data_IF_345504692704
#
_entry.id   IF_345504692704
#
_cell.length_a   1.000
_cell.length_b   1.000
_cell.length_c   1.000
_cell.angle_alpha   90.00
_cell.angle_beta   90.00
_cell.angle_gamma   90.00
#
_symmetry.space_group_name_H-M   'P 1'
#
loop_
_entity.id
_entity.type
_entity.pdbx_description
1 polymer ?
#
# COMPACT_ATOMS: atom_id res chain seq x y z
N UNK A 1 -13.06 7.54 -4.35
CA UNK A 1 -12.05 6.60 -4.10
C UNK A 1 -11.00 6.39 -5.32
N UNK A 2 -9.98 7.56 -5.82
CA UNK A 2 -8.88 7.47 -6.98
C UNK A 2 -8.25 6.09 -6.76
N UNK A 3 -7.68 5.73 -6.06
CA UNK A 3 -6.95 4.49 -6.16
C UNK A 3 -6.46 3.46 -4.75
N UNK A 4 -6.17 2.32 -5.40
CA UNK A 4 -6.02 1.33 -4.21
C UNK A 4 -4.58 0.48 -4.72
N UNK A 5 -3.66 0.82 -3.69
CA UNK A 5 -2.48 0.13 -3.87
C UNK A 5 -2.30 -1.21 -2.90
N UNK A 6 -2.08 -2.37 -3.63
CA UNK A 6 -2.40 -3.61 -2.96
C UNK A 6 -0.65 -3.96 -3.18
N UNK A 7 -0.40 -4.55 -1.98
CA UNK A 7 1.42 -5.27 -2.14
C UNK A 7 0.94 -6.50 -1.13
N UNK A 8 0.84 -7.85 -1.24
CA UNK A 8 1.06 -8.73 -0.66
C UNK A 8 1.34 -10.41 -1.41
N UNK A 9 0.90 -11.79 -0.93
CA UNK A 9 1.36 -12.80 -1.41
C UNK A 9 2.47 -13.30 -1.12
N UNK A 10 3.12 -12.45 0.08
CA UNK A 10 4.50 -13.72 0.58
C UNK A 10 4.32 -14.73 1.42
N UNK A 11 2.74 -14.61 2.40
CA UNK A 11 2.60 -16.04 2.92
C UNK A 11 1.73 -16.76 2.07
N UNK A 12 1.15 -16.89 1.32
CA UNK A 12 0.19 -17.74 0.15
C UNK A 12 1.81 -18.72 -0.65
N UNK A 13 2.58 -18.10 -0.74
CA UNK A 13 3.96 -19.06 -1.39
C UNK A 13 4.05 -20.41 -0.32
N UNK A 14 3.98 -20.32 0.46
CA UNK A 14 4.08 -21.33 1.50
C UNK A 14 2.84 -22.70 1.84
N UNK A 15 1.77 -22.11 0.46
CA UNK A 15 0.55 -23.30 0.52
C UNK A 15 0.63 -23.47 -1.08
N UNK A 16 0.84 -24.40 -1.78
CA UNK A 16 0.17 -25.14 -2.97
C UNK A 16 -1.47 -24.23 -3.49
N UNK A 17 -1.78 -24.76 -3.18
CA UNK A 17 -3.28 -24.47 -3.14
C UNK A 17 -3.99 -22.80 -2.81
N UNK A 18 -3.23 -22.08 -2.13
CA UNK A 18 -2.98 -20.65 -1.91
C UNK A 18 -2.39 -19.92 -3.40
N UNK A 19 -1.13 -20.13 -3.56
CA UNK A 19 -0.56 -20.25 -4.81
C UNK A 19 -1.48 -20.04 -6.59
N UNK A 20 -2.07 -21.39 -5.86
CA UNK A 20 -2.84 -22.26 -7.34
C UNK A 20 -4.17 -20.76 -7.26
N UNK A 21 -4.48 -20.87 -6.14
CA UNK A 21 -5.77 -19.88 -5.94
C UNK A 21 -5.46 -18.27 -5.97
N UNK A 22 -4.07 -18.06 -5.85
CA UNK A 22 -3.94 -16.62 -5.82
C UNK A 22 -4.99 -15.63 -6.87
N UNK A 23 -4.33 -15.56 -7.46
CA UNK A 23 -5.39 -14.72 -9.55
C UNK A 23 -6.53 -15.16 -8.88
N UNK A 24 -7.39 -16.31 -8.97
CA UNK A 24 -8.68 -16.13 -8.33
C UNK A 24 -9.57 -15.46 -7.76
N UNK A 25 -8.96 -15.85 -6.15
CA UNK A 25 -8.97 -14.74 -5.20
C UNK A 25 -8.67 -13.40 -5.09
N UNK A 26 -7.67 -13.04 -5.94
CA UNK A 26 -7.28 -11.86 -5.80
C UNK A 26 -8.17 -10.82 -6.90
N UNK A 27 -8.58 -11.85 -8.11
CA UNK A 27 -10.05 -11.30 -8.97
C UNK A 27 -11.22 -10.85 -7.84
N UNK A 28 -11.45 -12.18 -7.08
CA UNK A 28 -12.71 -12.41 -6.70
C UNK A 28 -12.83 -10.50 -5.49
N UNK A 29 -11.41 -10.56 -5.19
CA UNK A 29 -10.82 -9.41 -4.10
C UNK A 29 -11.29 -7.91 -4.67
N UNK A 30 -10.93 -8.12 -5.60
CA UNK A 30 -11.26 -6.41 -6.22
C UNK A 30 -12.47 -6.57 -7.10
N UNK A 31 -13.38 -7.24 -7.43
CA UNK A 31 -14.85 -7.39 -7.76
C UNK A 31 -15.39 -7.06 -6.77
N UNK A 32 -15.06 -8.00 -4.79
CA UNK A 32 -16.10 -7.49 -3.74
C UNK A 32 -15.47 -5.92 -3.44
N UNK A 33 -14.24 -5.79 -3.45
CA UNK A 33 -14.14 -3.86 -2.85
C UNK A 33 -14.73 -3.28 -4.03
N UNK A 34 -14.49 -3.09 -5.25
CA UNK A 34 -15.79 -2.61 -6.10
C UNK A 34 -17.10 -2.27 -5.49
N UNK A 35 -17.40 -3.06 -5.37
CA UNK A 35 -18.56 -3.10 -4.89
C UNK A 35 -19.41 -2.80 -3.40
N UNK A 36 -18.35 -3.26 -2.59
CA UNK A 36 -19.06 -3.18 -1.16
C UNK A 36 -18.31 -1.69 -0.56
N UNK A 37 -17.29 -0.82 -1.54
CA UNK A 37 -17.04 0.64 -1.24
C UNK A 37 -17.63 1.28 -2.36
N UNK A 38 -19.13 0.93 -3.52
CA UNK A 38 -19.75 1.49 -4.01
C UNK A 38 -18.61 2.30 -5.20
N UNK A 39 -17.92 2.14 -5.21
CA UNK A 39 -16.98 2.39 -6.28
C UNK A 39 -16.77 1.59 -7.40
N UNK A 40 -17.62 1.62 -8.43
CA UNK A 40 -17.28 0.65 -9.57
C UNK A 40 -16.25 0.85 -10.57
N UNK A 41 -15.71 2.04 -10.46
CA UNK A 41 -14.41 2.50 -10.89
C UNK A 41 -13.43 2.35 -10.46
N UNK A 42 -12.99 2.09 -9.35
CA UNK A 42 -11.74 2.08 -8.36
C UNK A 42 -10.82 1.08 -8.97
N UNK A 43 -9.61 2.32 -9.30
CA UNK A 43 -8.26 1.32 -9.96
C UNK A 43 -7.66 0.68 -8.87
N UNK A 44 -7.13 -0.40 -9.13
CA UNK A 44 -5.97 -1.44 -8.00
C UNK A 44 -4.63 -1.35 -9.03
N UNK A 45 -3.68 -0.80 -7.64
CA UNK A 45 -2.24 -1.08 -8.13
C UNK A 45 -1.69 -1.93 -7.58
N UNK A 46 -1.04 -2.73 -8.50
CA UNK A 46 -0.76 -4.60 -7.69
C UNK A 46 0.67 -4.50 -8.12
N UNK A 47 0.86 -4.42 -6.24
CA UNK A 47 2.79 -4.65 -6.28
C UNK A 47 3.10 -5.66 -6.96
N UNK A 48 4.27 -6.05 -7.59
CA UNK A 48 4.91 -7.32 -7.78
C UNK A 48 5.25 -7.84 -6.59
N UNK A 49 5.12 -9.40 -6.52
CA UNK A 49 6.19 -9.76 -4.96
C UNK A 49 7.16 -10.18 -5.93
N UNK A 50 8.12 -9.54 -4.97
CA UNK A 50 9.51 -9.39 -5.51
C UNK A 50 10.49 -10.74 -4.22
N UNK A 51 9.86 -11.73 -3.52
CA UNK A 51 10.65 -12.14 -2.40
C UNK A 51 11.19 -13.39 -2.91
N UNK A 52 12.69 -13.55 -3.03
CA UNK A 52 13.40 -14.67 -4.23
C UNK A 52 13.68 -15.68 -2.95
N UNK A 53 14.22 -14.86 -1.98
CA UNK A 53 14.89 -16.06 -0.60
C UNK A 53 14.11 -15.79 0.72
N UNK A 54 13.94 -17.15 1.31
CA UNK A 54 13.71 -16.94 2.62
C UNK A 54 14.18 -18.13 3.38
N UNK A 55 14.97 -18.02 4.84
CA UNK A 55 15.72 -18.86 5.32
C UNK A 55 16.63 -19.17 4.72
N UNK A 56 17.03 -18.69 3.69
CA UNK A 56 18.14 -19.64 2.50
C UNK A 56 17.33 -20.23 1.45
N UNK A 57 16.55 -20.84 2.13
CA UNK A 57 15.33 -21.48 0.89
C UNK A 57 15.25 -20.51 -0.73
N UNK A 58 15.21 -20.72 -1.81
CA UNK A 58 15.06 -20.45 -3.31
C UNK A 58 13.32 -20.25 -3.36
N UNK A 59 12.70 -19.22 -3.21
CA UNK A 59 11.24 -19.18 -3.12
C UNK A 59 10.80 -18.75 -4.44
N UNK A 60 11.68 -18.54 -5.74
CA UNK A 60 11.59 -17.64 -7.03
C UNK A 60 10.73 -18.67 -7.23
N UNK A 61 10.49 -19.82 -7.62
CA UNK A 61 9.40 -20.34 -8.35
C UNK A 61 8.47 -20.21 -7.75
N UNK A 62 7.82 -20.46 -6.15
CA UNK A 62 6.39 -19.41 -5.28
C UNK A 62 6.24 -18.25 -5.96
N UNK A 63 6.86 -17.48 -5.62
CA UNK A 63 7.09 -16.15 -6.08
C UNK A 63 6.44 -15.81 -7.18
N UNK A 64 7.20 -16.36 -8.43
CA UNK A 64 6.70 -16.63 -9.92
C UNK A 64 5.38 -17.19 -10.14
N UNK A 65 5.02 -17.68 -9.27
CA UNK A 65 3.44 -18.77 -9.34
C UNK A 65 2.59 -17.73 -8.37
N UNK A 66 2.96 -16.56 -7.51
CA UNK A 66 1.70 -15.40 -7.04
C UNK A 66 2.28 -14.42 -8.44
N UNK A 67 2.97 -14.08 -8.56
CA UNK A 67 3.43 -13.00 -10.25
C UNK A 67 2.10 -13.55 -11.15
N UNK A 68 2.75 -14.47 -11.30
CA UNK A 68 1.60 -14.86 -12.30
C UNK A 68 -0.11 -14.74 -12.27
N UNK A 69 -0.15 -15.36 -10.93
CA UNK A 69 -1.79 -14.65 -11.00
C UNK A 69 -1.75 -13.39 -11.05
N UNK A 70 -0.96 -12.53 -10.10
CA UNK A 70 -1.04 -10.91 -10.07
C UNK A 70 -1.26 -10.52 -11.54
N UNK A 71 -0.10 -10.72 -12.55
CA UNK A 71 -0.42 -10.51 -13.87
C UNK A 71 -1.90 -10.86 -14.56
N UNK A 72 -2.38 -12.18 -14.51
CA UNK A 72 -3.23 -12.83 -14.86
C UNK A 72 -4.56 -11.87 -14.53
N UNK A 73 -4.59 -11.24 -13.41
CA UNK A 73 -5.62 -10.30 -13.03
C UNK A 73 -5.49 -9.45 -13.64
N UNK A 74 -4.63 -8.39 -13.69
CA UNK A 74 -4.34 -6.96 -14.39
C UNK A 74 -3.97 -7.21 -15.64
N UNK A 75 -4.10 -8.25 -16.59
CA UNK A 75 -4.57 -8.54 -18.09
C UNK A 75 -5.63 -8.05 -18.83
N UNK A 76 -6.69 -8.74 -17.94
CA UNK A 76 -8.19 -9.13 -17.90
C UNK A 76 -8.88 -7.81 -17.26
N UNK A 77 -8.24 -6.79 -15.99
CA UNK A 77 -9.40 -5.87 -15.44
C UNK A 77 -8.65 -4.79 -16.02
N UNK A 78 -9.13 -3.56 -16.89
CA UNK A 78 -8.69 -2.73 -17.42
C UNK A 78 -8.21 -1.56 -16.28
N UNK A 79 -8.76 -1.94 -15.43
CA UNK A 79 -9.43 -0.90 -13.77
C UNK A 79 -8.06 -1.52 -12.94
N UNK A 80 -7.13 -2.19 -13.44
CA UNK A 80 -6.35 -3.07 -12.48
C UNK A 80 -4.50 -2.68 -13.01
N UNK A 81 -4.01 -2.09 -12.47
CA UNK A 81 -2.53 -2.19 -13.24
C UNK A 81 -0.99 -2.88 -12.54
N UNK A 82 -0.28 -4.10 -12.84
CA UNK A 82 0.45 -4.39 -12.95
C UNK A 82 1.93 -3.33 -12.14
N UNK A 83 2.51 -3.14 -11.11
CA UNK A 83 3.21 -2.34 -10.66
C UNK A 83 4.61 -2.69 -10.26
N UNK A 84 5.58 -2.97 -11.33
CA UNK A 84 6.77 -3.75 -11.25
C UNK A 84 7.70 -3.40 -10.26
N UNK A 85 8.44 -4.18 -9.30
CA UNK A 85 9.08 -4.47 -8.33
C UNK A 85 10.43 -5.20 -8.85
N UNK A 86 10.70 -5.67 -9.60
CA UNK A 86 11.73 -6.54 -10.09
C UNK A 86 13.15 -5.28 -9.94
N UNK A 87 13.05 -4.70 -9.92
CA UNK A 87 14.06 -3.52 -10.14
C UNK A 87 14.63 -2.72 -9.65
N UNK A 88 13.34 -3.21 -7.73
CA UNK A 88 13.72 -2.73 -6.64
C UNK A 88 14.30 -3.04 -5.78
N UNK A 89 15.70 -2.11 -4.98
CA UNK A 89 16.76 -3.05 -4.32
C UNK A 89 15.96 -3.55 -2.86
N UNK A 90 15.75 -5.04 -2.35
CA UNK A 90 15.68 -5.95 -2.00
C UNK A 90 16.73 -5.83 -0.70
N UNK A 91 16.84 -4.73 0.20
CA UNK A 91 17.88 -5.26 1.48
C UNK A 91 17.88 -5.78 1.93
N UNK A 92 18.66 -6.97 1.83
CA UNK A 92 18.85 -8.38 2.83
C UNK A 92 19.98 -7.67 3.71
N UNK A 93 18.89 -7.88 5.09
CA UNK A 93 18.67 -7.29 6.57
C UNK A 93 19.94 -8.33 6.93
N UNK A 94 20.48 -7.85 7.92
CA UNK A 94 21.47 -8.48 8.84
C UNK A 94 20.34 -9.57 9.49
N UNK A 95 20.91 -10.98 10.15
CA UNK A 95 21.68 -11.82 9.45
C UNK A 95 21.74 -11.92 7.73
N UNK A 96 22.54 -12.35 7.17
CA UNK A 96 22.27 -12.03 5.53
C UNK A 96 21.60 -13.56 5.32
N UNK A 97 20.20 -13.68 4.25
CA UNK A 97 19.97 -14.81 4.09
C UNK A 97 17.98 -14.78 4.92
N UNK A 98 18.20 -13.94 5.84
CA UNK A 98 17.30 -14.10 6.69
C UNK A 98 15.91 -12.76 6.12
N UNK A 99 15.91 -12.07 4.99
CA UNK A 99 14.82 -11.01 4.81
C UNK A 99 14.70 -10.81 3.19
N UNK A 100 13.25 -11.04 3.32
CA UNK A 100 12.53 -10.53 2.07
C UNK A 100 11.85 -9.65 2.00
N UNK A 101 12.22 -8.83 2.72
CA UNK A 101 11.51 -7.29 2.88
C UNK A 101 11.97 -6.27 2.46
N UNK A 102 11.32 -5.05 1.82
CA UNK A 102 12.15 -4.15 0.89
C UNK A 102 12.84 -3.14 2.42
N UNK A 103 13.78 -2.79 2.31
CA UNK A 103 14.82 -1.82 3.26
C UNK A 103 14.00 -0.74 2.50
N UNK A 104 14.49 0.44 3.24
CA UNK A 104 14.85 1.70 3.29
C UNK A 104 14.65 2.46 1.97
N UNK A 105 15.58 2.03 0.93
CA UNK A 105 15.78 2.52 -0.45
C UNK A 105 14.12 1.64 -1.80
N UNK A 106 14.44 0.37 -1.11
CA UNK A 106 13.30 -0.16 -1.66
C UNK A 106 12.06 0.54 -1.88
N UNK A 107 11.63 0.60 -0.19
CA UNK A 107 9.79 1.32 0.01
C UNK A 107 10.02 3.02 -0.41
N UNK A 108 11.46 3.49 -0.78
CA UNK A 108 11.03 4.63 -1.26
C UNK A 108 10.42 4.39 -2.81
N UNK A 109 11.84 3.29 -3.32
CA UNK A 109 11.41 3.13 -4.80
C UNK A 109 10.06 2.62 -5.32
N UNK A 110 9.61 1.86 -4.07
CA UNK A 110 8.18 1.14 -4.11
C UNK A 110 7.06 2.18 -4.27
N UNK A 111 7.28 3.13 -3.58
CA UNK A 111 6.08 4.04 -3.18
C UNK A 111 6.30 5.17 -4.50
N UNK A 112 7.21 5.41 -5.32
CA UNK A 112 7.22 6.02 -6.94
C UNK A 112 6.87 5.47 -8.07
N UNK A 113 7.33 3.73 -7.67
CA UNK A 113 6.39 3.20 -8.60
C UNK A 113 4.93 2.99 -8.69
N UNK A 114 4.06 2.78 -7.39
CA UNK A 114 2.92 3.54 -7.60
C UNK A 114 2.52 4.74 -7.88
N UNK A 115 3.15 5.56 -7.37
CA UNK A 115 2.97 7.02 -8.09
C UNK A 115 2.97 6.97 -9.49
N UNK A 116 3.71 6.68 -9.80
CA UNK A 116 4.36 6.46 -11.83
C UNK A 116 2.99 5.24 -12.13
N UNK A 117 2.78 4.69 -11.69
CA UNK A 117 1.63 3.85 -12.14
C UNK A 117 -0.08 4.38 -12.11
N UNK A 118 0.20 5.70 -11.00
CA UNK A 118 -1.15 5.91 -11.07
C UNK A 118 -1.18 7.30 -11.84
N UNK A 119 -0.39 7.96 -11.96
CA UNK A 119 0.04 9.15 -13.15
C UNK A 119 0.14 8.46 -14.62
N UNK A 120 0.42 7.64 -14.82
CA UNK A 120 0.46 6.55 -15.67
C UNK A 120 -1.27 6.66 -16.30
N UNK A 121 -2.01 6.54 -15.96
CA UNK A 121 -3.50 6.08 -15.67
C UNK A 121 -4.24 7.18 -16.02
N UNK A 122 -3.45 8.65 -15.37
CA UNK A 122 -4.32 9.78 -15.47
C UNK A 122 -3.56 10.41 -17.30
N UNK A 123 -2.41 9.79 -17.46
CA UNK A 123 -2.49 10.49 -19.22
C UNK A 123 -1.45 11.78 -18.52
N UNK A 124 -0.88 11.41 -17.37
CA UNK A 124 0.18 12.67 -16.91
C UNK A 124 1.61 12.66 -17.44
N UNK A 125 2.47 13.48 -17.78
CA UNK A 125 4.04 13.45 -17.91
C UNK A 125 4.41 14.10 -16.59
N UNK A 126 5.54 14.05 -16.57
CA UNK A 126 6.14 14.58 -15.56
C UNK A 126 6.75 16.15 -15.26
N UNK A 127 6.41 16.66 -13.86
CA UNK A 127 6.70 17.88 -13.53
C UNK A 127 6.91 17.99 -12.27
N UNK A 128 7.85 19.48 -11.48
CA UNK A 128 8.54 19.44 -10.25
C UNK A 128 7.90 20.19 -8.95
N UNK A 129 7.92 19.80 -8.45
CA UNK A 129 7.74 19.91 -6.54
C UNK A 129 6.88 21.06 -6.07
N UNK A 130 6.21 21.27 -5.32
CA UNK A 130 6.02 22.67 -4.31
C UNK A 130 5.49 21.90 -2.80
N UNK A 131 5.96 22.61 -1.58
CA UNK A 131 5.06 22.15 -0.50
C UNK A 131 4.17 22.98 0.43
N UNK A 132 3.35 22.26 1.02
CA UNK A 132 1.96 22.90 1.79
C UNK A 132 1.69 23.12 3.22
N UNK A 133 1.15 23.85 3.98
CA UNK A 133 1.29 24.35 5.70
C UNK A 133 -0.52 24.22 6.04
N UNK A 134 -0.51 23.11 6.63
CA UNK A 134 -2.07 23.62 7.89
C UNK A 134 -2.74 22.13 7.00
N UNK A 135 -3.76 21.90 8.27
CA UNK A 135 -4.69 20.85 7.54
C UNK A 135 -5.10 21.48 5.76
N UNK A 136 -4.92 20.61 5.78
CA UNK A 136 -4.63 21.23 3.90
C UNK A 136 -5.56 21.02 3.34
N UNK A 137 -6.64 20.84 3.41
CA UNK A 137 -7.65 21.35 2.26
C UNK A 137 -9.01 22.46 2.63
N UNK A 138 -9.05 23.31 1.92
CA UNK A 138 -10.46 24.51 2.24
C UNK A 138 -11.80 23.34 2.50
N UNK A 139 -12.21 23.68 3.38
CA UNK A 139 -13.70 23.17 3.29
C UNK A 139 -14.59 23.38 1.65
N UNK A 140 -15.49 22.50 1.62
CA UNK A 140 -16.35 22.44 0.02
C UNK A 140 -15.21 21.78 -0.90
N UNK A 141 -13.49 21.55 -0.83
CA UNK A 141 -13.04 20.71 -2.27
C UNK A 141 -12.65 19.38 -2.39
N UNK A 142 -12.58 18.97 -3.22
CA UNK A 142 -12.65 17.61 -3.42
C UNK A 142 -11.32 17.21 -3.23
N UNK A 143 -11.18 15.94 -2.37
CA UNK A 143 -9.87 15.14 -1.61
C UNK A 143 -9.59 14.06 -2.26
N UNK A 144 -8.94 13.46 -2.52
CA UNK A 144 -8.11 12.28 -3.59
C UNK A 144 -8.01 11.63 -2.87
N UNK A 145 -8.74 9.99 -2.04
CA UNK A 145 -8.57 9.49 -0.80
C UNK A 145 -7.63 8.38 -1.33
N UNK A 146 -6.51 7.91 -1.21
CA UNK A 146 -5.86 6.65 -1.21
C UNK A 146 -5.67 5.63 -0.27
N UNK A 147 -5.73 4.44 -0.55
CA UNK A 147 -5.61 3.44 0.65
C UNK A 147 -4.79 2.49 -0.50
N UNK A 148 -3.64 2.12 1.16
CA UNK A 148 -2.25 1.74 1.13
C UNK A 148 -2.99 0.42 2.16
N UNK A 149 -3.23 -0.66 1.76
CA UNK A 149 -3.02 -2.13 1.96
C UNK A 149 -2.49 -2.93 2.18
N UNK A 150 -2.04 -3.80 3.20
CA UNK A 150 -1.55 -4.95 2.50
C UNK A 150 -0.61 -5.85 3.99
N UNK A 151 0.78 -6.68 3.71
CA UNK A 151 1.69 -7.34 4.10
C UNK A 151 2.51 -6.38 5.36
N UNK A 152 3.65 -6.40 5.42
CA UNK A 152 4.92 -6.00 5.97
C UNK A 152 5.26 -5.21 5.45
N UNK A 153 5.54 -5.51 3.74
CA UNK A 153 6.10 -4.61 2.78
C UNK A 153 5.68 -3.38 2.60
N UNK A 154 3.69 -2.84 2.53
CA UNK A 154 3.23 -1.98 2.64
C UNK A 154 3.33 -1.93 4.16
N UNK A 155 3.29 -2.15 4.90
CA UNK A 155 4.03 -1.44 6.47
C UNK A 155 5.34 -0.82 6.81
N UNK A 156 6.29 -1.43 5.98
CA UNK A 156 7.51 -0.73 6.18
C UNK A 156 8.42 -1.49 6.73
N UNK A 157 8.18 -2.94 7.48
CA UNK A 157 8.40 -3.41 8.76
C UNK A 157 10.22 -3.28 8.77
N UNK A 158 10.74 -3.28 8.01
CA UNK A 158 12.55 -3.08 7.40
C UNK A 158 12.80 -1.52 7.08
N UNK A 159 12.10 -1.15 6.62
CA UNK A 159 12.39 0.77 6.71
C UNK A 159 12.66 1.52 7.27
N UNK A 160 14.14 1.76 8.42
CA UNK A 160 14.41 2.13 9.23
C UNK A 160 14.79 3.70 8.67
N UNK A 161 13.94 4.63 9.76
CA UNK A 161 14.24 6.21 9.86
C UNK A 161 15.52 6.69 9.55
N UNK A 162 16.39 5.67 10.71
CA UNK A 162 17.66 6.22 10.38
C UNK A 162 18.39 5.88 9.34
N UNK A 163 18.20 4.68 8.60
CA UNK A 163 18.72 4.73 7.40
C UNK A 163 18.43 5.27 5.96
N UNK A 164 17.16 6.26 6.32
CA UNK A 164 16.61 7.22 4.93
C UNK A 164 17.40 8.13 5.25
N UNK A 165 17.95 9.04 6.94
CA UNK A 165 18.92 9.76 7.33
C UNK A 165 20.04 9.63 6.14
N UNK A 166 20.59 8.44 6.67
CA UNK A 166 21.58 8.05 5.67
C UNK A 166 21.82 8.17 4.41
N UNK A 167 21.03 7.91 3.76
CA UNK A 167 20.91 8.02 1.94
C UNK A 167 20.29 9.22 1.57
N UNK A 168 20.59 10.34 2.34
CA UNK A 168 20.45 11.83 2.12
C UNK A 168 18.15 12.17 1.80
N UNK A 169 17.82 11.57 2.65
CA UNK A 169 16.68 11.19 2.26
C UNK A 169 15.46 11.88 3.62
N UNK A 170 16.75 12.33 4.56
CA UNK A 170 15.80 12.76 5.62
C UNK A 170 14.42 13.67 5.62
N UNK A 171 14.65 14.48 4.47
CA UNK A 171 13.48 15.57 4.28
C UNK A 171 11.75 15.01 4.50
N UNK A 172 12.10 13.45 3.56
CA UNK A 172 10.98 12.76 3.67
C UNK A 172 10.26 11.93 5.11
N UNK A 173 11.09 12.10 5.92
CA UNK A 173 10.95 11.87 7.82
C UNK A 173 10.12 12.91 8.39
N UNK A 174 10.48 14.12 7.62
CA UNK A 174 9.59 15.31 8.29
C UNK A 174 8.24 15.51 8.24
N UNK A 175 7.31 15.51 9.34
CA UNK A 175 6.29 15.54 8.89
C UNK A 175 5.42 16.38 7.75
N UNK A 176 4.77 16.32 6.91
CA UNK A 176 3.82 17.15 6.27
C UNK A 176 2.40 16.91 6.70
N UNK A 177 2.44 18.61 6.80
CA UNK A 177 0.99 18.82 7.34
C UNK A 177 0.21 19.18 5.86
N UNK A 178 0.86 19.29 4.76
CA UNK A 178 0.03 19.08 3.51
C UNK A 178 -0.68 18.24 3.38
N UNK A 179 -0.66 16.94 3.67
CA UNK A 179 -1.31 15.86 3.68
C UNK A 179 -2.28 14.54 4.76
N UNK A 180 -3.34 14.42 4.85
CA UNK A 180 -3.60 14.12 5.85
C UNK A 180 -3.53 12.78 5.53
N UNK A 181 -3.23 12.09 6.74
CA UNK A 181 -2.80 10.29 6.76
C UNK A 181 -3.94 10.03 8.15
N UNK A 182 -3.61 9.05 7.72
CA UNK A 182 -4.88 8.05 8.54
C UNK A 182 -4.07 6.40 8.62
N UNK A 183 -4.11 5.79 9.92
CA UNK A 183 -3.29 4.50 9.67
C UNK A 183 -3.98 3.29 11.16
N UNK A 184 -3.91 2.10 10.58
CA UNK A 184 -4.09 0.92 11.36
C UNK A 184 -3.03 -0.06 11.00
N UNK A 185 -1.96 -0.39 12.22
CA UNK A 185 -0.67 -0.95 11.40
C UNK A 185 -0.73 -2.56 12.22
N UNK A 186 -0.20 -3.55 11.75
CA UNK A 186 -0.11 -4.64 12.52
C UNK A 186 -1.03 -5.50 13.00
N UNK A 187 -2.14 -5.22 12.25
CA UNK A 187 -4.08 -5.67 12.96
C UNK A 187 -4.24 -4.97 14.11
N UNK A 188 -3.85 -3.71 13.92
CA UNK A 188 -4.28 -2.45 14.95
C UNK A 188 -3.08 -2.38 16.32
N UNK A 189 -2.13 -2.78 16.05
CA UNK A 189 -0.68 -2.63 17.13
C UNK A 189 -0.94 -1.27 17.38
N UNK A 190 -0.53 -0.52 16.29
CA UNK A 190 -0.54 0.90 16.16
C UNK A 190 -1.07 1.62 15.27
N UNK A 191 -2.02 2.75 15.69
CA UNK A 191 -3.21 3.27 15.23
C UNK A 191 -3.12 4.79 15.07
N UNK A 192 -3.64 5.87 14.43
CA UNK A 192 -3.47 7.38 14.47
C UNK A 192 -4.81 7.63 15.02
N UNK A 193 -4.75 8.73 16.34
CA UNK A 193 -5.65 8.85 16.52
C UNK A 193 -6.44 10.55 15.64
N UNK A 194 -7.14 9.35 14.80
CA UNK A 194 -7.35 10.17 13.75
C UNK A 194 -6.62 10.48 12.64
N UNK A 195 -7.21 11.65 11.87
CA UNK A 195 -6.62 12.33 10.83
C UNK A 195 -4.94 12.88 11.13
N UNK A 196 -3.79 12.51 10.77
CA UNK A 196 -2.57 13.50 11.17
C UNK A 196 -2.12 13.87 10.23
N UNK A 197 -1.13 15.08 10.63
CA UNK A 197 0.12 15.14 9.10
C UNK A 197 0.49 13.98 8.48
N UNK A 198 0.97 13.75 7.68
CA UNK A 198 1.68 12.42 7.13
C UNK A 198 3.05 12.09 7.58
N UNK A 199 3.68 11.45 7.92
CA UNK A 199 4.69 11.52 8.81
C UNK A 199 4.96 9.42 8.66
N UNK A 200 6.39 9.42 9.51
CA UNK A 200 6.71 8.13 9.81
C UNK A 200 6.12 7.40 10.50
N UNK A 201 4.68 5.76 10.34
CA UNK A 201 4.21 4.98 10.54
C UNK A 201 4.80 3.61 10.54
N UNK A 202 5.35 3.25 11.03
CA UNK A 202 5.67 1.99 11.12
C UNK A 202 5.05 1.22 12.43
N UNK A 203 5.44 -0.03 12.84
CA UNK A 203 5.23 -0.54 14.28
C UNK A 203 6.20 -0.42 15.13
N UNK A 204 7.62 0.15 14.32
CA UNK A 204 9.04 0.61 15.51
C UNK A 204 8.85 1.78 14.72
N UNK A 205 10.75 2.48 14.75
CA UNK A 205 10.91 3.44 14.03
C UNK A 205 11.26 3.11 12.37
N UNK A 206 10.31 2.73 12.02
CA UNK A 206 10.29 2.42 10.51
C UNK A 206 9.32 3.23 9.85
N UNK A 207 8.97 3.28 8.48
CA UNK A 207 7.76 3.93 7.67
C UNK A 207 7.89 3.03 6.34
N UNK A 208 6.52 3.12 5.78
CA UNK A 208 6.53 2.38 4.36
C UNK A 208 6.40 3.23 3.19
N UNK A 209 6.11 2.92 1.95
CA UNK A 209 5.96 3.56 1.00
C UNK A 209 4.75 5.05 0.99
N UNK A 210 4.25 5.38 2.23
CA UNK A 210 3.48 6.18 1.86
C UNK A 210 3.87 7.57 1.78
N UNK A 211 5.25 7.34 2.64
CA UNK A 211 6.39 9.34 2.27
C UNK A 211 6.55 9.13 0.98
N UNK A 212 7.38 8.40 -0.13
CA UNK A 212 7.18 8.48 -1.40
C UNK A 212 6.72 8.71 -1.69
N UNK A 213 5.40 7.97 -2.30
CA UNK A 213 4.46 8.15 -2.98
C UNK A 213 3.44 9.45 -2.78
N UNK A 214 3.49 9.91 -1.55
CA UNK A 214 2.77 11.17 -1.09
C UNK A 214 3.70 12.23 -1.82
N UNK A 215 5.09 12.27 -1.61
CA UNK A 215 5.96 13.21 -1.93
C UNK A 215 5.88 13.40 -3.41
N UNK A 216 5.94 12.47 -4.09
CA UNK A 216 5.72 12.19 -5.65
C UNK A 216 4.23 13.24 -5.99
N UNK A 217 3.37 12.23 -5.67
CA UNK A 217 1.86 13.02 -5.94
C UNK A 217 1.54 14.52 -6.10
N UNK A 218 2.44 14.90 -4.59
CA UNK A 218 2.23 16.17 -4.79
C UNK A 218 3.29 17.04 -5.50
N UNK A 219 4.38 16.47 -5.95
CA UNK A 219 5.37 17.26 -6.97
C UNK A 219 4.93 17.10 -8.11
N UNK A 220 3.99 16.44 -9.09
CA UNK A 220 3.04 16.48 -10.18
C UNK A 220 1.85 17.36 -9.56
N UNK A 221 1.60 18.40 -8.81
CA UNK A 221 0.02 19.06 -8.09
C UNK A 221 -1.20 18.38 -8.20
N UNK A 222 -1.21 17.15 -8.42
CA UNK A 222 -2.53 16.52 -8.02
C UNK A 222 -3.34 16.99 -7.54
N UNK A 223 -3.58 17.75 -6.45
CA UNK A 223 -4.74 18.76 -5.85
C UNK A 223 -4.55 17.93 -4.21
N UNK A 224 -5.71 18.24 -4.05
CA UNK A 224 -5.53 17.42 -2.28
C UNK A 224 -5.60 16.14 -2.16
N UNK A 225 -4.38 15.68 -1.57
CA UNK A 225 -4.59 14.07 -1.12
C UNK A 225 -4.51 14.11 -0.18
N UNK A 226 -5.09 12.41 0.32
CA UNK A 226 -5.46 11.84 1.77
C UNK A 226 -4.85 10.69 1.81
N UNK A 227 -4.70 9.96 2.60
CA UNK A 227 -3.85 8.67 3.15
C UNK A 227 -4.49 7.71 3.83
N UNK A 228 -4.93 6.19 3.62
CA UNK A 228 -5.66 5.79 4.50
C UNK A 228 -4.75 4.32 4.30
N UNK A 229 -4.23 3.93 5.39
CA UNK A 229 -3.16 3.23 5.66
C UNK A 229 -3.44 1.64 6.08
N UNK A 230 -3.62 0.73 5.85
CA UNK A 230 -4.00 -0.56 7.26
C UNK A 230 -3.20 -1.55 6.51
N UNK A 231 -2.48 -1.98 7.60
CA UNK A 231 -1.68 -2.90 7.65
C UNK A 231 -2.05 -4.48 8.70
N UNK A 232 -1.40 -5.82 7.81
CA UNK A 232 -1.70 -6.99 8.73
C UNK A 232 -0.66 -7.84 8.60
N UNK A 233 0.25 -7.80 9.26
CA UNK A 233 1.69 -8.41 9.21
C UNK A 233 0.82 -9.80 9.25
N UNK A 234 1.66 -11.30 8.71
CA UNK A 234 1.36 -12.90 8.51
C UNK A 234 0.02 -12.97 7.98
N UNK A 235 -0.14 -11.71 7.35
CA UNK A 235 -1.91 -12.38 6.63
C UNK A 235 -1.42 -12.89 5.45
N UNK A 236 -2.42 -13.11 4.84
CA UNK A 236 -2.65 -14.36 3.28
C UNK A 236 -3.92 -13.50 2.91
N UNK A 237 -4.06 -13.62 1.26
CA UNK A 237 -5.08 -13.05 0.84
C UNK A 237 -6.77 -13.42 1.09
N UNK A 238 -6.93 -15.00 1.69
CA UNK A 238 -7.47 -15.19 2.27
C UNK A 238 -8.78 -14.57 3.37
N UNK A 239 -7.47 -14.28 4.56
CA UNK A 239 -7.55 -13.37 5.47
C UNK A 239 -8.51 -12.20 5.06
N UNK A 240 -8.59 -11.21 3.71
CA UNK A 240 -9.04 -10.17 3.44
C UNK A 240 -10.00 -10.22 2.35
N UNK A 241 -10.21 -11.69 2.40
CA UNK A 241 -11.67 -11.92 2.00
C UNK A 241 -13.15 -11.62 2.91
N UNK A 242 -14.23 -11.65 2.46
CA UNK A 242 -15.52 -11.68 3.29
C UNK A 242 -15.46 -12.81 4.36
N UNK A 243 -15.33 -13.65 3.38
CA UNK A 243 -14.84 -15.27 4.57
C UNK A 243 -14.10 -15.31 5.40
N UNK A 244 -12.99 -15.09 5.22
CA UNK A 244 -11.78 -14.91 5.74
C UNK A 244 -11.13 -15.92 5.97
N UNK A 245 -9.93 -16.76 6.71
CA UNK A 245 -9.34 -17.82 6.92
C UNK A 245 -9.75 -18.47 8.27
N UNK A 246 -10.52 -19.85 7.64
CA UNK A 246 -10.99 -20.25 8.55
C UNK A 246 -10.15 -21.37 9.65
N UNK A 247 -8.55 -21.70 8.86
CA UNK A 247 -7.69 -22.43 9.79
C UNK A 247 -7.04 -21.72 10.67
N UNK A 248 -6.81 -20.41 10.31
CA UNK A 248 -6.03 -19.07 11.52
C UNK A 248 -6.97 -18.56 12.48
N UNK A 249 -8.26 -18.63 12.06
CA UNK A 249 -9.43 -17.72 13.07
C UNK A 249 -9.20 -16.33 11.98
N UNK A 250 -8.49 -15.75 11.23
CA UNK A 250 -8.29 -14.74 10.93
C UNK A 250 -9.37 -14.10 10.00
N UNK A 251 -9.74 -13.05 10.22
CA UNK A 251 -11.03 -12.43 9.40
C UNK A 251 -10.59 -10.82 9.30
N UNK A 252 -10.07 -10.30 8.39
CA UNK A 252 -9.42 -8.88 8.27
C UNK A 252 -10.72 -8.13 7.70
N UNK A 253 -11.30 -8.53 6.70
CA UNK A 253 -12.00 -7.77 5.52
C UNK A 253 -13.43 -6.95 6.39
N UNK A 254 -13.98 -7.43 7.32
CA UNK A 254 -14.47 -6.47 8.36
C UNK A 254 -13.88 -5.13 8.72
N UNK A 255 -12.64 -5.29 9.44
CA UNK A 255 -12.36 -4.27 10.41
C UNK A 255 -11.95 -2.95 9.68
N UNK A 256 -10.93 -4.09 8.00
CA UNK A 256 -10.80 -2.75 7.31
C UNK A 256 -11.73 -2.21 6.40
N UNK A 257 -12.84 -2.92 6.10
CA UNK A 257 -14.29 -2.00 5.14
C UNK A 257 -14.49 -0.87 6.47
N UNK A 258 -14.83 -1.16 7.67
CA UNK A 258 -14.81 -0.29 8.76
C UNK A 258 -13.75 0.24 9.02
N UNK A 259 -12.88 0.51 8.59
CA UNK A 259 -11.54 1.33 8.87
C UNK A 259 -11.83 2.49 7.57
N UNK A 260 -12.14 2.01 6.21
CA UNK A 260 -11.91 2.72 4.84
C UNK A 260 -13.45 3.30 4.61
N UNK A 261 -14.72 2.86 5.32
CA UNK A 261 -15.56 3.73 5.09
C UNK A 261 -15.47 4.52 6.67
N UNK A 262 -14.93 4.68 7.73
CA UNK A 262 -14.69 5.56 8.57
C UNK A 262 -14.09 6.77 8.39
N UNK A 263 -13.05 6.67 7.16
CA UNK A 263 -11.75 7.49 6.80
C UNK A 263 -12.56 8.37 5.76
N UNK A 264 -13.83 7.82 4.94
CA UNK A 264 -14.27 8.51 3.97
C UNK A 264 -15.25 9.69 4.85
N UNK A 265 -16.38 9.48 6.09
CA UNK A 265 -16.87 9.61 6.69
C UNK A 265 -16.09 10.43 7.32
N UNK A 266 -15.24 10.78 7.99
CA UNK A 266 -14.42 11.78 8.56
C UNK A 266 -14.15 13.26 7.89
N UNK A 267 -13.47 12.58 6.25
CA UNK A 267 -13.54 13.56 5.49
C UNK A 267 -14.84 14.55 5.06
N UNK A 268 -15.97 13.48 4.67
CA UNK A 268 -17.20 14.15 4.50
C UNK A 268 -17.44 14.88 5.72
N UNK A 269 -17.53 14.78 6.35
CA UNK A 269 -18.04 15.44 8.16
C UNK A 269 -17.18 16.65 7.78
N UNK A 270 -15.97 16.77 7.34
CA UNK A 270 -15.18 17.73 7.59
C UNK A 270 -15.48 18.86 6.12
N UNK A 271 -16.64 18.47 5.70
CA UNK A 271 -16.94 19.30 4.63
C UNK A 271 -16.16 19.10 3.04
N UNK A 272 -15.46 17.51 3.08
CA UNK A 272 -14.97 17.72 2.10
C UNK A 272 -15.89 16.75 0.36
N UNK A 273 -15.73 16.55 -0.69
CA UNK A 273 -15.74 15.67 -1.52
C UNK A 273 -14.61 14.72 -1.46
N UNK A 274 -14.99 13.38 -0.97
CA UNK A 274 -14.37 12.70 -1.43
C UNK A 274 -14.49 11.96 -2.38
N UNK A 275 -12.66 11.64 -3.45
CA UNK A 275 -12.96 10.67 -4.69
C UNK A 275 -11.86 9.93 -4.46
#
# INVERSE_FOLDING_TARGET
LEGFMWHQGENDMFNEDYMKNYGPNLKNYLAKWRRDLKSPKLKFYIGELCTKTIWGMDLRPRMYAISRGQRAVTEVDPLAEYVPTSHVGVEIGHPVGLHYHYGTLGQLQHGDNYAAAYLRSLGQAQAPARSLKRWPYKKGSEVNLFILAGHRNMEGERAFVQNAAKLGQADLLKDNPGIAFKYSLGGGYRKSDGWEPLGQAGCYDTFGPELSFAGALQAKRLGNVAIAKFTHSGSQIIDWTPEGSMARSRHIYPEFVKFIQQSIRELEAKGHKVR
#
